data_IF_486214500664
#
_entry.id   IF_486214500664
#
_cell.length_a   1.000
_cell.length_b   1.000
_cell.length_c   1.000
_cell.angle_alpha   90.00
_cell.angle_beta   90.00
_cell.angle_gamma   90.00
#
_symmetry.space_group_name_H-M   'P 1'
#
loop_
_entity.id
_entity.type
_entity.pdbx_description
1 polymer ?
#
# COMPACT_ATOMS: atom_id res chain seq x y z
N UNK A 1 19.68 31.72 -16.47
CA UNK A 1 20.17 30.79 -15.26
C UNK A 1 18.65 30.66 -14.82
N UNK A 2 18.25 29.00 -14.79
CA UNK A 2 17.12 29.05 -13.76
C UNK A 2 17.03 28.78 -12.59
N UNK A 3 15.91 28.98 -11.85
CA UNK A 3 15.40 28.74 -10.48
C UNK A 3 13.88 28.71 -10.27
N UNK A 4 13.97 27.38 -10.23
CA UNK A 4 12.53 26.76 -9.35
C UNK A 4 11.37 26.82 -10.34
N UNK A 5 11.52 25.28 -10.62
CA UNK A 5 9.95 24.66 -10.59
C UNK A 5 10.05 23.96 -9.10
N UNK A 6 9.47 24.45 -8.51
CA UNK A 6 9.39 24.00 -7.00
C UNK A 6 8.05 23.90 -6.72
N UNK A 7 7.26 23.05 -7.74
CA UNK A 7 5.91 23.15 -8.01
C UNK A 7 5.44 21.72 -7.04
N UNK A 8 6.13 21.65 -5.51
CA UNK A 8 5.23 20.61 -4.46
C UNK A 8 4.14 20.44 -4.88
N UNK A 9 3.73 19.42 -5.69
CA UNK A 9 2.09 19.23 -5.79
C UNK A 9 1.40 18.95 -4.62
N UNK A 10 0.75 20.01 -4.54
CA UNK A 10 -0.70 20.18 -3.45
C UNK A 10 -1.41 18.64 -3.53
N UNK A 11 -1.23 17.63 -3.71
CA UNK A 11 -2.34 16.84 -3.47
C UNK A 11 -3.10 16.74 -2.33
N UNK A 12 -4.45 16.77 -2.30
CA UNK A 12 -5.09 17.28 -1.64
C UNK A 12 -5.60 16.44 -0.48
N UNK A 13 -5.49 17.36 0.46
CA UNK A 13 -5.47 16.51 1.87
C UNK A 13 -6.62 15.73 2.53
N UNK A 14 -7.80 16.18 1.88
CA UNK A 14 -8.80 15.59 1.96
C UNK A 14 -9.50 14.39 1.12
N UNK A 15 -8.56 13.87 0.38
CA UNK A 15 -8.69 12.43 -0.20
C UNK A 15 -7.27 11.64 0.68
N UNK A 16 -7.21 11.93 1.29
CA UNK A 16 -5.81 10.96 2.04
C UNK A 16 -6.56 10.57 3.31
N UNK A 17 -7.45 10.93 3.84
CA UNK A 17 -8.08 10.45 5.08
C UNK A 17 -9.07 8.92 4.67
N UNK A 18 -9.78 9.26 3.44
CA UNK A 18 -10.41 7.92 2.95
C UNK A 18 -9.53 6.96 2.48
N UNK A 19 -8.34 7.28 2.12
CA UNK A 19 -7.60 6.57 1.28
C UNK A 19 -6.71 5.74 2.47
N UNK A 20 -6.28 6.11 3.43
CA UNK A 20 -5.61 5.32 4.56
C UNK A 20 -6.49 4.63 5.41
N UNK A 21 -7.74 4.85 5.52
CA UNK A 21 -8.92 3.75 6.39
C UNK A 21 -9.31 2.44 5.17
N UNK A 22 -8.72 2.45 3.08
CA UNK A 22 -9.50 1.88 2.40
C UNK A 22 -7.70 1.03 2.60
N UNK A 23 -6.53 1.99 2.46
CA UNK A 23 -5.31 0.77 1.79
C UNK A 23 -5.14 0.37 3.36
N UNK A 24 -5.33 0.57 4.64
CA UNK A 24 -5.28 -0.32 5.75
C UNK A 24 -6.50 -1.51 5.95
N UNK A 25 -7.32 -1.44 5.30
CA UNK A 25 -8.44 -2.47 5.21
C UNK A 25 -8.27 -3.46 3.92
N UNK A 26 -7.87 -3.33 2.64
CA UNK A 26 -6.64 -3.82 1.97
C UNK A 26 -5.91 -5.15 2.25
N UNK A 27 -4.60 -4.59 3.15
CA UNK A 27 -3.44 -4.38 3.67
C UNK A 27 -3.89 -5.80 4.65
N UNK A 28 -5.09 -5.60 5.47
CA UNK A 28 -5.90 -6.39 6.29
C UNK A 28 -6.39 -7.57 5.67
N UNK A 29 -7.04 -7.06 4.78
CA UNK A 29 -7.38 -8.59 3.80
C UNK A 29 -6.35 -9.71 3.36
N UNK A 30 -5.53 -8.84 2.89
CA UNK A 30 -4.14 -10.07 1.80
C UNK A 30 -3.74 -10.18 3.16
N UNK A 31 -3.26 -9.49 4.40
CA UNK A 31 -2.51 -10.61 5.39
C UNK A 31 -3.31 -11.61 6.06
N UNK A 32 -4.30 -11.68 5.91
CA UNK A 32 -5.27 -12.73 6.47
C UNK A 32 -5.34 -14.12 5.19
N UNK A 33 -5.55 -13.30 4.17
CA UNK A 33 -5.86 -14.30 3.03
C UNK A 33 -4.14 -15.14 2.75
N UNK A 34 -3.06 -14.35 2.96
CA UNK A 34 -1.88 -15.06 3.33
C UNK A 34 -1.22 -15.93 4.21
N UNK A 35 -1.89 -15.55 5.38
CA UNK A 35 -1.76 -16.13 6.37
C UNK A 35 -2.37 -18.17 6.64
N UNK A 36 -3.67 -17.55 5.76
CA UNK A 36 -4.64 -18.59 5.88
C UNK A 36 -4.07 -19.89 4.87
N UNK A 37 -3.02 -19.49 4.12
CA UNK A 37 -2.34 -20.03 2.50
C UNK A 37 -1.34 -20.51 3.53
N UNK A 38 -0.65 -20.29 4.63
CA UNK A 38 0.16 -20.38 5.13
C UNK A 38 1.52 -19.91 4.28
N UNK A 39 1.59 -18.69 4.23
CA UNK A 39 2.78 -17.60 3.42
C UNK A 39 3.11 -17.29 4.66
N UNK A 40 4.45 -16.38 4.93
CA UNK A 40 4.74 -15.21 5.15
C UNK A 40 4.10 -13.77 5.02
N UNK A 41 3.35 -13.36 5.54
CA UNK A 41 2.36 -11.92 4.95
C UNK A 41 2.98 -10.97 4.40
N UNK A 42 3.94 -10.94 5.48
CA UNK A 42 4.95 -9.51 5.63
C UNK A 42 5.83 -9.43 4.63
N UNK A 43 6.80 -10.84 4.49
CA UNK A 43 7.62 -11.05 2.79
C UNK A 43 6.70 -10.44 2.00
N UNK A 44 5.71 -11.10 1.70
CA UNK A 44 4.59 -11.44 0.39
C UNK A 44 4.73 -9.97 0.14
N UNK A 45 4.28 -9.49 1.25
CA UNK A 45 3.67 -7.76 1.00
C UNK A 45 4.88 -6.79 0.70
N UNK A 46 6.21 -7.39 1.20
CA UNK A 46 7.20 -6.13 0.65
C UNK A 46 7.54 -6.50 -0.41
N UNK A 47 7.76 -8.20 -0.84
CA UNK A 47 7.95 -8.73 -2.14
C UNK A 47 7.34 -7.51 -3.32
N UNK A 48 5.96 -7.76 -3.13
CA UNK A 48 5.21 -7.58 -3.92
C UNK A 48 5.48 -5.76 -3.90
N UNK A 49 5.52 -4.75 -2.89
CA UNK A 49 5.69 -3.36 -3.15
C UNK A 49 7.08 -3.17 -3.72
N UNK A 50 8.22 -3.56 -3.88
CA UNK A 50 9.01 -3.56 -4.14
C UNK A 50 9.37 -4.22 -5.36
N UNK A 51 9.03 -5.30 -6.36
CA UNK A 51 8.99 -5.41 -7.25
C UNK A 51 7.83 -5.48 -8.16
N UNK A 52 6.56 -5.17 -7.71
CA UNK A 52 5.54 -4.63 -8.56
C UNK A 52 4.60 -6.05 -8.87
N UNK A 53 5.25 -7.59 -8.89
CA UNK A 53 5.09 -8.65 -9.22
C UNK A 53 3.78 -9.21 -8.35
N UNK A 54 2.57 -9.17 -8.95
CA UNK A 54 1.70 -9.99 -8.51
C UNK A 54 1.33 -11.31 -7.72
N UNK A 55 2.51 -11.87 -8.60
CA UNK A 55 2.57 -13.38 -8.03
C UNK A 55 3.37 -13.41 -6.72
N UNK A 56 3.40 -12.56 -5.69
CA UNK A 56 3.30 -12.44 -4.27
C UNK A 56 2.51 -12.48 -3.65
N UNK A 57 1.56 -12.30 -3.86
CA UNK A 57 0.48 -11.94 -3.72
C UNK A 57 -0.74 -13.05 -3.81
N UNK A 58 -1.52 -14.05 -3.00
CA UNK A 58 -2.20 -15.04 -3.40
C UNK A 58 -3.64 -14.42 -3.58
N UNK A 59 -4.28 -15.32 -4.51
CA UNK A 59 -5.41 -15.31 -5.57
C UNK A 59 -6.56 -15.52 -4.02
N UNK A 60 -6.41 -16.14 -3.34
CA UNK A 60 -7.68 -16.79 -2.13
C UNK A 60 -8.02 -15.65 -1.23
N UNK A 61 -9.07 -15.74 -1.50
CA UNK A 61 -9.96 -14.27 -0.81
C UNK A 61 -9.79 -13.45 -1.95
N UNK A 62 -9.42 -13.05 -3.00
CA UNK A 62 -9.40 -12.09 -3.87
C UNK A 62 -8.32 -11.26 -3.57
N UNK A 63 -7.25 -11.31 -2.92
CA UNK A 63 -6.24 -10.57 -1.95
C UNK A 63 -5.49 -10.07 -3.50
N UNK A 64 -4.97 -10.99 -4.39
CA UNK A 64 -4.32 -9.96 -5.31
C UNK A 64 -4.87 -9.48 -6.34
N UNK A 65 -6.16 -9.29 -6.36
CA UNK A 65 -7.52 -8.51 -7.40
C UNK A 65 -7.74 -7.07 -6.35
N UNK A 66 -7.80 -7.09 -5.13
CA UNK A 66 -7.93 -6.08 -3.93
C UNK A 66 -6.60 -5.35 -3.73
N UNK A 67 -5.10 -6.12 -3.47
CA UNK A 67 -4.23 -4.97 -3.62
C UNK A 67 -3.65 -4.26 -4.74
N UNK A 68 -4.21 -4.81 -5.90
CA UNK A 68 -3.85 -4.35 -7.22
C UNK A 68 -4.86 -3.24 -7.41
N UNK A 69 -5.91 -2.70 -6.89
CA UNK A 69 -6.55 -1.68 -6.71
C UNK A 69 -6.10 -0.50 -6.11
N UNK A 70 -4.84 -0.58 -5.69
CA UNK A 70 -3.94 0.33 -4.95
C UNK A 70 -3.05 0.66 -5.60
N UNK A 71 -2.43 2.31 -5.64
CA UNK A 71 -1.29 1.88 -6.52
C UNK A 71 -0.23 1.80 -5.55
N UNK A 72 1.07 1.34 -5.80
CA UNK A 72 1.87 1.10 -4.35
C UNK A 72 2.64 2.05 -3.85
N UNK A 73 2.71 3.14 -4.81
CA UNK A 73 3.84 4.17 -3.61
C UNK A 73 2.40 5.03 -2.69
N UNK A 74 0.98 4.85 -3.53
CA UNK A 74 0.06 5.01 -2.37
C UNK A 74 0.14 4.50 -0.66
N UNK A 75 0.43 2.83 -0.87
CA UNK A 75 0.61 1.93 0.00
C UNK A 75 1.86 2.42 0.69
N UNK A 76 2.74 2.58 0.21
CA UNK A 76 4.06 3.11 0.82
C UNK A 76 4.30 4.49 1.42
N UNK A 77 3.27 5.10 1.17
CA UNK A 77 3.15 6.78 1.79
C UNK A 77 2.25 6.21 3.15
N UNK A 78 1.12 5.42 2.67
CA UNK A 78 0.49 5.18 4.28
C UNK A 78 1.05 4.65 5.36
N UNK A 79 1.64 3.30 4.61
CA UNK A 79 3.17 2.46 5.88
C UNK A 79 3.91 3.62 6.55
N UNK A 80 4.29 4.55 5.18
CA UNK A 80 5.30 5.67 6.21
C UNK A 80 4.86 7.22 6.95
N UNK A 81 3.51 7.38 6.39
CA UNK A 81 2.41 7.69 7.38
C UNK A 81 2.35 7.50 8.78
N UNK A 82 1.81 6.17 8.87
CA UNK A 82 2.01 5.57 9.71
C UNK A 82 3.06 5.04 10.85
N UNK A 83 3.72 4.84 10.30
CA UNK A 83 5.15 4.89 10.75
C UNK A 83 5.76 5.85 11.37
N UNK A 84 6.20 7.20 10.91
CA UNK A 84 6.29 8.34 11.81
C UNK A 84 4.88 9.16 12.62
N UNK A 85 3.91 8.82 12.74
CA UNK A 85 2.48 9.71 13.21
C UNK A 85 2.92 8.63 14.67
N UNK A 86 3.59 9.30 15.37
CA UNK A 86 3.53 9.13 16.83
C UNK A 86 2.15 9.43 17.39
N UNK A 87 2.29 8.52 18.65
CA UNK A 87 1.21 8.87 19.30
C UNK A 87 1.49 9.69 20.24
#
# INVERSE_FOLDING_TARGET
MNDAHDKTALFSYRALDEDGSEVRTILQQVYEALKDKGYNPFGQIVGYLMSGDPTFITSHRNARSLIAQLDRDVILEELVKHYLKKG
#
